data_IF_407535831824
#
_entry.id   IF_407535831824
#
_cell.length_a   1.000
_cell.length_b   1.000
_cell.length_c   1.000
_cell.angle_alpha   90.00
_cell.angle_beta   90.00
_cell.angle_gamma   90.00
#
_symmetry.space_group_name_H-M   'P 1'
#
loop_
_entity.id
_entity.type
_entity.pdbx_description
1 polymer ?
#
# COMPACT_ATOMS: atom_id res chain seq x y z
N UNK A 1 10.08 -17.29 6.21
CA UNK A 1 10.07 -16.31 4.35
C UNK A 1 9.06 -16.98 3.48
N UNK A 2 7.97 -16.17 4.01
CA UNK A 2 6.38 -16.38 3.39
C UNK A 2 6.56 -16.03 1.97
N UNK A 3 6.50 -16.77 1.35
CA UNK A 3 6.72 -16.77 -0.17
C UNK A 3 4.28 -16.45 -0.96
N UNK A 4 4.26 -15.40 -0.98
CA UNK A 4 2.69 -15.05 -2.37
C UNK A 4 2.73 -15.07 -3.55
N UNK A 5 2.16 -16.39 -4.10
CA UNK A 5 2.32 -16.17 -5.46
C UNK A 5 1.15 -15.59 -5.86
N UNK A 6 1.08 -14.45 -6.42
CA UNK A 6 -0.19 -13.70 -7.14
C UNK A 6 0.00 -14.02 -8.94
N UNK A 7 -1.08 -14.46 -9.27
CA UNK A 7 -1.28 -14.74 -11.02
C UNK A 7 -2.28 -13.72 -11.26
N UNK A 8 -1.29 -12.60 -12.17
CA UNK A 8 -2.13 -11.72 -13.06
C UNK A 8 -2.67 -11.68 -13.97
N UNK A 9 -3.36 -11.68 -14.46
CA UNK A 9 -4.25 -12.38 -15.75
C UNK A 9 -4.59 -10.85 -16.52
N UNK A 10 -3.51 -10.38 -17.11
CA UNK A 10 -3.69 -8.80 -18.21
C UNK A 10 -4.63 -9.08 -19.41
N UNK A 11 -5.53 -8.22 -19.34
CA UNK A 11 -6.72 -7.88 -20.41
C UNK A 11 -5.81 -7.65 -21.20
N UNK A 12 -5.60 -7.95 -23.19
CA UNK A 12 -4.50 -7.59 -23.86
C UNK A 12 -4.51 -6.56 -24.21
N UNK A 13 -5.91 -5.14 -24.12
CA UNK A 13 -6.07 -4.16 -24.68
C UNK A 13 -6.57 -3.50 -23.13
N UNK A 14 -6.21 -2.41 -23.02
CA UNK A 14 -6.85 -1.50 -21.88
C UNK A 14 -7.08 -1.78 -20.26
N UNK A 15 -5.79 -1.83 -19.44
CA UNK A 15 -6.46 -1.09 -18.76
C UNK A 15 -5.09 -0.86 -17.90
N UNK A 16 -4.39 0.35 -17.53
CA UNK A 16 -3.49 1.01 -16.30
C UNK A 16 -3.78 0.56 -15.01
N UNK A 17 -4.98 -0.12 -14.69
CA UNK A 17 -5.01 -0.69 -13.58
C UNK A 17 -5.34 -2.02 -13.44
N UNK A 18 -4.74 -2.89 -12.43
CA UNK A 18 -5.29 -4.09 -12.05
C UNK A 18 -6.36 -4.25 -10.45
N UNK A 19 -7.08 -5.03 -10.84
CA UNK A 19 -7.89 -5.32 -10.46
C UNK A 19 -7.94 -7.11 -9.64
N UNK A 20 -6.69 -6.83 -8.32
CA UNK A 20 -6.92 -8.69 -7.73
C UNK A 20 -8.15 -8.77 -6.67
N UNK A 21 -8.48 -9.84 -7.00
CA UNK A 21 -9.29 -10.54 -6.25
C UNK A 21 -8.75 -11.59 -4.73
N UNK A 22 -9.39 -11.38 -3.80
CA UNK A 22 -8.19 -12.40 -2.99
C UNK A 22 -8.79 -12.24 -1.72
N UNK A 23 -8.83 -13.77 -1.28
CA UNK A 23 -10.10 -13.96 0.25
C UNK A 23 -9.50 -13.03 1.42
N UNK A 24 -9.82 -12.91 2.23
CA UNK A 24 -9.57 -12.25 3.63
C UNK A 24 -8.52 -12.40 4.24
N UNK A 25 -7.98 -13.74 4.53
CA UNK A 25 -6.98 -14.10 4.78
C UNK A 25 -5.78 -13.89 4.18
N UNK A 26 -5.48 -14.62 3.16
CA UNK A 26 -4.40 -14.20 2.02
C UNK A 26 -4.25 -12.34 2.31
N UNK A 27 -5.16 -11.45 2.47
CA UNK A 27 -4.89 -10.04 2.28
C UNK A 27 -4.00 -9.75 3.44
N UNK A 28 -4.67 -10.29 5.07
CA UNK A 28 -4.11 -10.05 6.03
C UNK A 28 -2.25 -10.84 5.78
N UNK A 29 -2.65 -12.10 5.40
CA UNK A 29 -1.12 -12.32 5.46
C UNK A 29 0.33 -11.27 4.40
N UNK A 30 -0.59 -11.19 3.11
CA UNK A 30 0.06 -9.90 2.45
C UNK A 30 0.29 -8.65 2.97
N UNK A 31 -0.77 -8.08 4.25
CA UNK A 31 -0.41 -7.12 4.77
C UNK A 31 0.68 -7.10 5.91
N UNK A 32 0.82 -8.15 6.39
CA UNK A 32 1.36 -9.33 7.84
C UNK A 32 3.44 -8.69 6.87
N UNK A 33 3.33 -9.30 5.28
CA UNK A 33 4.70 -9.43 4.74
C UNK A 33 5.08 -8.10 4.42
N UNK A 34 4.30 -6.84 4.32
CA UNK A 34 4.29 -5.52 4.21
C UNK A 34 4.84 -5.29 5.37
N UNK A 35 4.26 -5.43 6.48
CA UNK A 35 4.56 -4.78 7.79
C UNK A 35 3.67 -4.09 8.29
N UNK A 36 2.39 -4.07 7.75
CA UNK A 36 1.36 -3.24 8.31
C UNK A 36 1.00 -2.89 9.74
N UNK A 37 1.20 -4.92 10.51
CA UNK A 37 0.88 -4.25 11.64
C UNK A 37 1.88 -3.76 12.93
N UNK A 38 3.43 -3.78 12.29
CA UNK A 38 4.32 -3.35 13.31
C UNK A 38 4.20 -2.03 13.90
N UNK A 39 4.62 -2.14 15.14
CA UNK A 39 3.96 -1.26 16.30
C UNK A 39 4.60 0.59 15.85
N UNK A 40 5.59 0.57 15.11
CA UNK A 40 6.42 1.93 14.72
C UNK A 40 5.27 2.75 12.77
N UNK A 41 4.98 0.88 12.31
CA UNK A 41 4.23 1.50 11.16
C UNK A 41 2.33 1.83 11.61
N UNK A 42 2.20 1.56 12.35
CA UNK A 42 0.75 1.60 13.47
C UNK A 42 1.16 3.81 13.76
N UNK A 43 2.41 3.55 14.31
CA UNK A 43 2.08 4.65 15.04
C UNK A 43 2.80 6.06 13.73
N UNK A 44 3.29 5.45 12.58
CA UNK A 44 3.40 6.48 12.08
C UNK A 44 2.12 6.89 10.87
N UNK A 45 1.20 6.16 10.95
CA UNK A 45 -0.51 6.08 10.33
C UNK A 45 -1.26 7.29 11.55
N UNK A 46 -0.51 6.83 12.66
CA UNK A 46 -1.34 7.63 13.29
C UNK A 46 -0.55 9.36 13.63
N UNK A 47 0.22 9.29 13.11
CA UNK A 47 1.15 11.00 12.49
C UNK A 47 0.59 10.91 11.77
N UNK A 48 0.55 10.60 10.20
CA UNK A 48 0.04 10.88 9.04
C UNK A 48 -1.77 11.26 9.22
N UNK A 49 -2.33 10.70 10.20
CA UNK A 49 -3.84 11.37 10.50
C UNK A 49 -3.73 12.81 11.02
N UNK A 50 -3.19 12.83 12.24
CA UNK A 50 -2.89 14.65 12.31
C UNK A 50 -2.22 15.49 12.31
N UNK A 51 -1.52 14.63 10.82
CA UNK A 51 -0.83 15.70 9.64
C UNK A 51 -2.07 16.02 8.62
N UNK A 52 -2.75 15.35 8.36
CA UNK A 52 -3.32 15.47 7.74
C UNK A 52 -4.51 16.59 8.05
N UNK A 53 -5.40 16.05 9.40
CA UNK A 53 -6.08 16.64 9.98
C UNK A 53 -6.16 18.62 9.87
N UNK A 54 -4.63 18.24 10.49
CA UNK A 54 -3.65 19.98 10.64
C UNK A 54 -3.56 20.49 9.22
N UNK A 55 -3.29 19.90 8.60
CA UNK A 55 -3.40 20.47 7.32
C UNK A 55 -1.82 20.38 6.29
N UNK A 56 -1.22 19.74 7.28
CA UNK A 56 0.21 19.57 7.23
C UNK A 56 0.43 18.53 5.67
N UNK A 57 0.03 18.83 4.65
CA UNK A 57 -0.09 17.86 3.71
C UNK A 57 0.78 18.41 2.54
N UNK A 58 1.40 18.04 1.81
CA UNK A 58 1.97 18.76 0.35
C UNK A 58 1.90 17.59 -0.69
N UNK A 59 1.05 18.17 -1.81
CA UNK A 59 1.06 17.69 -3.03
C UNK A 59 2.53 17.43 -3.70
N UNK A 60 2.68 16.15 -3.90
CA UNK A 60 3.88 15.48 -5.23
C UNK A 60 3.28 15.32 -6.29
N UNK A 61 4.02 15.67 -7.50
CA UNK A 61 3.57 15.08 -8.83
C UNK A 61 4.21 13.77 -8.94
N UNK A 62 5.17 13.18 -8.53
CA UNK A 62 5.32 11.90 -8.75
C UNK A 62 6.28 11.44 -7.00
N UNK A 63 6.52 9.86 -7.05
CA UNK A 63 7.23 9.26 -5.97
C UNK A 63 8.98 9.84 -6.25
N UNK A 64 9.21 10.25 -7.58
CA UNK A 64 10.48 10.72 -7.18
C UNK A 64 10.91 11.82 -6.55
N UNK A 65 10.11 12.82 -6.37
CA UNK A 65 10.01 13.59 -5.52
C UNK A 65 10.28 13.17 -3.78
N UNK A 66 9.89 11.86 -3.30
CA UNK A 66 10.48 11.70 -2.16
C UNK A 66 12.07 10.87 -1.87
N UNK A 67 12.53 10.42 -2.95
CA UNK A 67 13.65 9.98 -3.37
C UNK A 67 14.94 10.86 -3.61
N UNK A 68 14.57 12.16 -3.54
CA UNK A 68 16.03 12.88 -3.92
C UNK A 68 16.06 12.41 -5.43
#
# INVERSE_FOLDING_TARGET
>A
MNNLTLTLKPKRNAAKKIIVEMDADRLERLAANFGMFNPDFLASVKRAERDYEAGRIREIHSLRELIG
#
